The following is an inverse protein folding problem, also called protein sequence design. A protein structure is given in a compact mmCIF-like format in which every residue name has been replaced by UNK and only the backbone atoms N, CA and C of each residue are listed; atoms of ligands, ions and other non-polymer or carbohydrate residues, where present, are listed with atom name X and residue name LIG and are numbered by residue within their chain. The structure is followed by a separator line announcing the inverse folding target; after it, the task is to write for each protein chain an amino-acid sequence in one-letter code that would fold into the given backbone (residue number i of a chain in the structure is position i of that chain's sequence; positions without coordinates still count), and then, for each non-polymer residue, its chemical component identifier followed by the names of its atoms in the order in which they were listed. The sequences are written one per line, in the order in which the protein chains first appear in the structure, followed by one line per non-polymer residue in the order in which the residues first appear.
data_IF_959874038314
#
_entry.id   IF_959874038314
#
_cell.length_a   1.000
_cell.length_b   1.000
_cell.length_c   1.000
_cell.angle_alpha   90.00
_cell.angle_beta   90.00
_cell.angle_gamma   90.00
#
_symmetry.space_group_name_H-M   'P 1'
#
loop_
_entity.id
_entity.type
_entity.pdbx_description
1 polymer ?
#
# COMPACT_ATOMS: atom_id res chain seq x y z
N UNK A 1 -7.26 18.29 -15.12
CA UNK A 1 -6.10 17.77 -14.37
C UNK A 1 -5.69 16.58 -15.00
N UNK A 2 -4.38 16.37 -15.86
CA UNK A 2 -3.89 15.26 -16.28
C UNK A 2 -2.67 14.71 -15.16
N UNK A 3 -2.77 13.92 -14.24
CA UNK A 3 -1.94 13.76 -13.33
C UNK A 3 -1.10 12.22 -13.65
N UNK A 4 0.05 11.87 -13.46
CA UNK A 4 1.02 10.88 -13.53
C UNK A 4 1.05 10.33 -12.53
N UNK A 5 1.16 9.18 -12.07
CA UNK A 5 1.27 8.13 -11.05
C UNK A 5 1.99 7.50 -11.03
N UNK A 6 3.00 7.08 -10.13
CA UNK A 6 4.29 6.20 -10.07
C UNK A 6 4.42 5.71 -8.63
N UNK A 7 3.90 4.40 -8.50
CA UNK A 7 4.11 3.93 -7.19
C UNK A 7 3.69 1.76 -7.79
N UNK A 8 4.91 0.99 -6.34
CA UNK A 8 4.84 -0.20 -7.42
C UNK A 8 5.22 -1.39 -6.16
N UNK A 9 5.18 -2.38 -6.52
CA UNK A 9 5.97 -3.67 -5.79
C UNK A 9 4.93 -3.93 -4.64
N UNK A 10 4.49 -2.89 -4.03
CA UNK A 10 3.39 -2.95 -2.49
C UNK A 10 2.40 -2.47 -2.30
N UNK A 11 1.73 -2.80 -1.94
CA UNK A 11 -0.10 -2.39 -1.22
C UNK A 11 0.06 -1.18 -0.93
N UNK A 12 1.39 -0.97 -0.23
CA UNK A 12 1.71 0.52 0.86
C UNK A 12 1.68 1.24 0.08
N UNK A 13 2.72 1.14 -1.49
CA UNK A 13 3.28 2.32 -2.08
C UNK A 13 1.83 2.47 -3.33
N UNK A 14 1.12 1.42 -3.42
CA UNK A 14 -0.06 1.60 -4.77
C UNK A 14 -1.59 2.12 -4.58
N UNK A 15 -1.70 1.47 -3.19
CA UNK A 15 -2.82 2.20 -2.75
C UNK A 15 -2.89 3.57 -2.27
N UNK A 16 -1.71 4.66 -1.75
CA UNK A 16 -2.11 6.00 -1.77
C UNK A 16 -2.06 6.77 -2.90
N UNK A 17 -1.40 6.30 -3.88
CA UNK A 17 -1.49 6.57 -5.30
C UNK A 17 -2.66 6.35 -5.95
N UNK A 18 -3.50 5.42 -5.58
CA UNK A 18 -5.02 5.38 -6.09
C UNK A 18 -5.83 6.30 -5.08
N UNK A 19 -5.54 6.36 -3.96
CA UNK A 19 -6.23 7.39 -2.91
C UNK A 19 -6.64 8.49 -3.47
N UNK A 20 -5.11 9.29 -3.97
CA UNK A 20 -4.94 10.64 -4.27
C UNK A 20 -5.96 10.51 -5.39
N UNK A 21 -5.72 9.47 -6.62
CA UNK A 21 -6.26 9.62 -7.42
C UNK A 21 -7.78 9.49 -7.33
N UNK A 22 -8.14 8.77 -6.66
CA UNK A 22 -9.89 9.05 -6.88
C UNK A 22 -10.43 9.37 -5.78
N UNK A 23 -9.49 10.27 -4.70
CA UNK A 23 -9.86 12.37 -3.95
C UNK A 23 -9.76 13.39 -5.33
N UNK A 24 -8.72 13.08 -6.53
CA UNK A 24 -8.75 14.09 -7.38
C UNK A 24 -9.76 13.78 -8.22
N UNK A 25 -10.44 12.35 -8.87
CA UNK A 25 -11.06 12.36 -9.91
C UNK A 25 -12.33 13.29 -9.27
N UNK A 26 -12.82 12.86 -8.04
CA UNK A 26 -13.80 13.30 -7.26
C UNK A 26 -13.82 15.13 -7.34
N UNK A 27 -12.97 15.60 -7.38
CA UNK A 27 -12.88 17.44 -7.33
C UNK A 27 -13.03 17.71 -8.91
N UNK A 28 -12.71 16.86 -9.52
CA UNK A 28 -12.38 17.22 -11.05
C UNK A 28 -13.47 16.28 -12.23
N UNK A 29 -14.21 16.58 -13.17
CA UNK A 29 -14.97 15.87 -13.07
C UNK A 29 -14.36 15.62 -14.58
N UNK A 30 -12.93 16.40 -15.14
CA UNK A 30 -12.62 16.49 -16.66
C UNK A 30 -10.66 15.64 -15.72
N UNK A 31 -10.88 15.28 -14.80
CA UNK A 31 -9.30 14.46 -14.51
C UNK A 31 -9.50 13.12 -15.09
N UNK A 32 -7.81 13.05 -15.03
CA UNK A 32 -7.16 12.01 -15.85
C UNK A 32 -5.88 11.20 -15.37
N UNK A 33 -5.88 10.44 -14.88
CA UNK A 33 -5.35 9.38 -14.17
C UNK A 33 -4.13 8.44 -15.09
N UNK A 34 -2.79 8.73 -15.42
CA UNK A 34 -2.17 7.28 -15.79
C UNK A 34 -1.06 7.14 -14.60
N UNK A 35 -1.00 5.96 -14.56
CA UNK A 35 -0.19 5.02 -13.85
C UNK A 35 1.02 4.27 -14.03
N UNK A 36 2.16 4.19 -13.70
CA UNK A 36 3.80 3.91 -14.42
C UNK A 36 3.69 2.58 -13.54
N UNK A 37 4.12 1.74 -13.34
CA UNK A 37 4.20 0.08 -12.70
C UNK A 37 5.19 -0.59 -13.25
N UNK A 38 5.49 -1.98 -12.46
CA UNK A 38 6.48 -2.91 -13.45
C UNK A 38 5.01 -3.83 -13.71
N UNK A 39 5.66 -5.12 -14.46
CA UNK A 39 5.15 -6.44 -15.18
C UNK A 39 4.46 -7.14 -13.97
N UNK A 40 5.33 -6.85 -13.14
CA UNK A 40 5.60 -7.80 -12.17
C UNK A 40 5.01 -7.86 -10.73
N UNK A 41 4.59 -6.58 -10.34
CA UNK A 41 4.02 -5.75 -8.96
C UNK A 41 2.98 -5.92 -9.00
N UNK A 42 2.22 -5.65 -7.86
CA UNK A 42 0.53 -5.60 -7.21
C UNK A 42 0.07 -4.77 -7.90
N UNK A 43 0.87 -3.62 -8.90
CA UNK A 43 0.14 -2.59 -9.91
C UNK A 43 -0.34 -3.09 -11.04
N UNK A 44 0.11 -4.22 -11.25
CA UNK A 44 -1.14 -5.21 -12.53
C UNK A 44 -2.14 -5.26 -12.26
N UNK A 45 -2.41 -5.60 -11.06
CA UNK A 45 -4.41 -6.11 -10.35
C UNK A 45 -4.68 -4.99 -9.92
N UNK A 46 -3.98 -4.20 -8.90
CA UNK A 46 -4.76 -2.95 -8.18
C UNK A 46 -5.27 -1.96 -9.27
N UNK A 47 -4.34 -1.41 -9.81
CA UNK A 47 -4.66 0.13 -10.66
C UNK A 47 -5.33 -0.49 -11.85
N UNK A 48 -5.41 -1.38 -12.48
CA UNK A 48 -7.22 -1.63 -13.39
C UNK A 48 -8.11 -2.25 -12.48
N UNK A 49 -8.08 -2.93 -11.42
CA UNK A 49 -8.99 -3.17 -10.38
C UNK A 49 -10.00 -1.41 -10.21
N UNK A 50 -8.86 -0.60 -9.85
CA UNK A 50 -9.95 0.81 -9.50
C UNK A 50 -9.99 1.83 -10.48
N UNK A 51 -10.01 0.95 -12.58
CA UNK A 51 -10.51 1.62 -13.13
C UNK A 51 -9.73 2.79 -13.98
N UNK A 52 -8.27 2.46 -13.58
CA UNK A 52 -7.16 3.11 -14.09
C UNK A 52 -6.04 2.45 -15.27
N UNK A 53 -5.36 3.35 -16.04
CA UNK A 53 -4.78 3.39 -17.25
C UNK A 53 -3.38 2.85 -16.40
N UNK A 54 -2.52 1.75 -16.72
CA UNK A 54 -1.30 1.48 -16.49
C UNK A 54 -0.39 1.39 -17.29
N UNK A 55 1.37 2.36 -17.80
CA UNK A 55 2.18 2.38 -18.43
C UNK A 55 2.86 1.01 -18.20
N UNK A 56 3.91 0.06 -18.56
CA UNK A 56 4.90 -0.45 -17.67
C UNK A 56 6.14 -0.41 -18.03
N UNK A 57 7.10 0.12 -17.04
CA UNK A 57 8.81 0.26 -17.53
C UNK A 57 9.37 -1.26 -16.77
N UNK A 58 10.77 -1.15 -17.33
CA UNK A 58 11.52 -2.06 -16.67
C UNK A 58 12.30 -1.54 -15.66
N UNK A 59 12.12 -1.66 -14.91
CA UNK A 59 13.32 -1.74 -13.51
C UNK A 59 13.84 -2.62 -12.63
N UNK A 60 14.68 -2.84 -12.00
CA UNK A 60 14.92 -3.63 -10.21
C UNK A 60 15.85 -3.05 -9.45
N UNK A 61 15.21 -3.22 -8.16
CA UNK A 61 16.52 -2.60 -6.81
C UNK A 61 17.73 -2.77 -7.03
N UNK A 62 18.50 -2.05 -6.39
CA UNK A 62 19.66 -2.09 -6.05
C UNK A 62 19.97 -3.46 -5.14
N UNK A 63 21.28 -4.51 -5.94
CA UNK A 63 21.98 -5.16 -5.05
C UNK A 63 22.90 -4.76 -4.12
N UNK A 64 22.39 -5.13 -2.66
CA UNK A 64 23.59 -4.35 -1.90
C UNK A 64 24.38 -5.51 -1.48
N UNK A 65 24.19 -6.82 -1.80
CA UNK A 65 25.15 -8.38 -1.75
C UNK A 65 26.56 -7.93 -2.46
N UNK A 66 25.78 -8.00 -3.85
CA UNK A 66 26.19 -8.37 -5.28
C UNK A 66 26.45 -7.00 -5.89
N UNK A 67 27.29 -6.24 -5.75
CA UNK A 67 28.04 -4.75 -6.43
C UNK A 67 27.98 -4.91 -8.06
N UNK A 68 28.53 -5.81 -8.56
CA UNK A 68 28.48 -6.16 -9.96
C UNK A 68 27.10 -6.72 -10.61
N UNK A 69 26.50 -7.12 -9.96
CA UNK A 69 24.80 -7.34 -10.21
C UNK A 69 24.40 -6.03 -10.82
N UNK A 70 24.84 -5.02 -10.53
CA UNK A 70 23.87 -3.46 -10.76
C UNK A 70 24.78 -3.09 -11.85
N UNK A 71 25.14 -3.43 -12.70
CA UNK A 71 25.71 -3.19 -14.04
C UNK A 71 24.32 -2.83 -15.08
N UNK A 72 23.68 -4.39 -14.49
CA UNK A 72 22.44 -4.39 -15.86
C UNK A 72 20.74 -3.23 -14.63
N UNK A 73 20.82 -3.16 -13.28
CA UNK A 73 19.80 -2.29 -12.70
C UNK A 73 20.71 -1.01 -13.37
N UNK A 74 21.65 -0.74 -13.14
CA UNK A 74 21.34 0.88 -14.29
C UNK A 74 21.41 1.33 -15.28
N UNK A 75 21.56 -0.19 -16.26
CA UNK A 75 21.08 -0.15 -17.84
C UNK A 75 19.57 -0.29 -17.62
N UNK A 76 18.82 -1.11 -16.75
CA UNK A 76 17.33 -0.48 -16.60
C UNK A 76 17.18 1.16 -16.54
N UNK A 77 17.35 1.53 -15.53
CA UNK A 77 17.36 2.47 -14.72
C UNK A 77 17.50 3.37 -16.55
N UNK A 78 18.59 3.71 -16.52
CA UNK A 78 18.52 4.40 -18.08
C UNK A 78 17.45 4.30 -19.51
N UNK A 79 17.10 3.09 -19.16
CA UNK A 79 15.99 2.80 -20.35
C UNK A 79 14.64 3.16 -19.62
N UNK A 80 14.60 2.60 -18.58
CA UNK A 80 13.41 3.28 -17.81
C UNK A 80 13.12 4.67 -17.26
N UNK A 81 13.86 5.05 -17.69
CA UNK A 81 14.34 6.89 -17.25
C UNK A 81 13.76 7.04 -18.83
N UNK A 82 14.48 6.64 -20.13
CA UNK A 82 13.95 6.90 -21.67
C UNK A 82 12.72 6.87 -21.77
N UNK A 83 12.35 5.73 -21.42
CA UNK A 83 10.52 5.24 -21.45
C UNK A 83 9.61 6.30 -20.71
N UNK A 84 10.01 6.50 -19.50
CA UNK A 84 9.12 7.77 -18.65
C UNK A 84 9.21 9.15 -19.23
N UNK A 85 10.48 9.24 -20.12
CA UNK A 85 10.59 10.63 -20.92
C UNK A 85 9.58 10.95 -21.67
N UNK A 86 9.32 9.51 -22.49
CA UNK A 86 8.07 9.13 -23.99
C UNK A 86 6.67 9.39 -23.24
N UNK A 87 6.42 8.77 -22.44
CA UNK A 87 5.42 9.00 -21.71
C UNK A 87 5.00 9.75 -20.73
N UNK A 88 5.62 10.96 -20.26
CA UNK A 88 5.44 12.37 -20.07
C UNK A 88 5.18 13.17 -21.26
N UNK A 89 5.63 12.58 -22.39
CA UNK A 89 5.49 13.66 -23.38
C UNK A 89 4.30 13.32 -24.33
N UNK A 90 4.12 12.32 -23.68
CA UNK A 90 2.51 11.67 -24.63
C UNK A 90 1.61 11.79 -23.83
N UNK A 91 1.57 11.86 -22.73
CA UNK A 91 0.54 11.92 -21.57
C UNK A 91 0.57 13.37 -21.33
N UNK A 92 1.45 13.98 -21.21
CA UNK A 92 1.50 15.68 -20.65
C UNK A 92 0.76 16.02 -19.84
N UNK A 93 1.44 15.53 -18.75
CA UNK A 93 0.78 15.75 -17.30
C UNK A 93 1.16 16.98 -16.66
N UNK A 94 -0.07 17.56 -16.33
CA UNK A 94 -0.22 18.86 -15.26
C UNK A 94 0.69 18.97 -14.07
N UNK A 95 0.63 17.44 -13.30
CA UNK A 95 1.98 17.37 -12.36
C UNK A 95 2.40 15.69 -12.13
N UNK A 96 2.60 15.32 -11.61
CA UNK A 96 3.62 13.86 -11.23
C UNK A 96 3.56 13.16 -9.81
N UNK A 97 2.88 12.62 -9.67
CA UNK A 97 2.94 11.96 -8.01
C UNK A 97 3.70 10.51 -7.96
N UNK A 98 4.64 10.55 -7.08
CA UNK A 98 5.17 8.98 -6.57
C UNK A 98 5.03 8.87 -5.46
N UNK A 99 4.38 7.36 -4.98
CA UNK A 99 4.22 7.28 -3.46
C UNK A 99 5.14 5.86 -3.35
N UNK A 100 6.60 5.93 -4.17
CA UNK A 100 7.39 4.53 -3.87
C UNK A 100 7.28 3.84 -4.57
N UNK A 101 8.30 2.95 -4.09
CA UNK A 101 8.89 1.51 -5.26
C UNK A 101 10.06 2.03 -5.80
N UNK A 102 10.60 0.90 -6.83
CA UNK A 102 11.58 1.04 -7.23
C UNK A 102 11.16 2.01 -8.56
N UNK A 103 9.85 2.40 -9.22
CA UNK A 103 9.25 3.01 -10.20
C UNK A 103 9.23 4.63 -10.12
N UNK A 104 9.32 4.67 -8.44
CA UNK A 104 9.34 6.18 -8.21
C UNK A 104 10.57 6.87 -8.60
N UNK A 105 11.41 6.23 -9.05
CA UNK A 105 13.06 6.78 -9.06
C UNK A 105 12.74 7.48 -10.48
N UNK A 106 13.05 6.23 -11.63
CA UNK A 106 13.27 6.57 -12.61
C UNK A 106 11.87 7.77 -12.97
N UNK A 107 10.87 7.83 -12.78
CA UNK A 107 9.50 8.78 -13.12
C UNK A 107 10.10 10.00 -12.34
N UNK A 108 10.62 10.36 -11.21
CA UNK A 108 11.00 11.34 -10.81
C UNK A 108 12.23 11.99 -11.11
N UNK A 109 13.47 11.66 -12.09
CA UNK A 109 13.84 11.55 -12.61
C UNK A 109 13.74 12.31 -13.73
N UNK A 110 12.70 11.49 -14.49
CA UNK A 110 12.13 12.23 -15.84
C UNK A 110 11.29 13.78 -15.41
N UNK A 111 10.58 13.80 -14.70
CA UNK A 111 10.01 15.01 -14.12
C UNK A 111 10.80 16.05 -13.92
N UNK A 112 12.05 16.26 -13.37
CA UNK A 112 13.18 16.89 -13.29
C UNK A 112 13.23 17.63 -14.66
N UNK A 113 13.76 16.11 -15.40
CA UNK A 113 14.18 16.69 -16.88
C UNK A 113 13.01 17.52 -17.74
N UNK A 114 12.03 16.92 -17.42
CA UNK A 114 10.60 17.19 -18.34
C UNK A 114 10.14 19.01 -17.76
N UNK A 115 10.95 19.02 -16.82
CA UNK A 115 10.58 20.51 -15.91
C UNK A 115 8.69 20.44 -15.71
N UNK A 116 7.95 19.29 -14.95
CA UNK A 116 6.95 18.55 -15.10
C UNK A 116 6.81 18.85 -13.22
N UNK A 117 6.02 19.43 -12.46
CA UNK A 117 5.91 19.76 -11.27
C UNK A 117 6.10 18.38 -10.86
N UNK A 118 6.05 18.18 -9.57
CA UNK A 118 6.37 16.52 -9.00
C UNK A 118 6.22 16.49 -7.63
N UNK A 119 5.63 15.85 -6.96
CA UNK A 119 5.94 15.48 -5.45
C UNK A 119 6.17 13.74 -5.43
N UNK A 120 6.69 13.22 -4.22
CA UNK A 120 7.00 12.04 -3.54
C UNK A 120 6.54 11.90 -2.36
N UNK A 121 5.62 10.74 -2.13
CA UNK A 121 4.55 11.00 -0.58
C UNK A 121 6.06 9.63 0.11
N UNK A 122 6.07 9.87 1.14
CA UNK A 122 6.55 8.89 2.46
C UNK A 122 5.56 8.79 3.06
N UNK A 123 5.49 7.32 3.23
CA UNK A 123 4.03 6.45 3.99
C UNK A 123 5.11 6.08 5.41
N UNK A 124 6.13 6.14 5.73
CA UNK A 124 7.03 5.69 6.68
C UNK A 124 7.70 7.01 7.51
N UNK A 125 8.06 6.68 8.99
CA UNK A 125 9.03 7.74 9.42
C UNK A 125 10.23 7.35 9.19
N UNK A 126 10.94 5.97 8.65
CA UNK A 126 12.28 6.01 8.26
C UNK A 126 11.85 6.26 6.71
N UNK A 127 12.36 7.08 5.85
CA UNK A 127 12.23 7.09 4.65
C UNK A 127 12.94 6.13 3.61
N UNK A 128 11.87 5.17 2.64
CA UNK A 128 12.81 4.15 1.97
C UNK A 128 14.24 5.21 1.07
N UNK A 129 14.96 4.17 0.57
CA UNK A 129 15.58 4.52 0.01
C UNK A 129 15.39 5.33 -1.68
N UNK A 130 14.71 5.14 -1.98
CA UNK A 130 13.95 5.49 -3.46
C UNK A 130 13.78 6.97 -2.85
N UNK A 131 12.56 7.22 -1.84
CA UNK A 131 12.30 8.36 -1.81
C UNK A 131 13.69 9.42 -1.52
N UNK A 132 14.59 8.78 -0.71
CA UNK A 132 16.15 9.82 -0.23
C UNK A 132 16.59 10.09 -1.20
N UNK A 133 16.39 9.09 -2.67
CA UNK A 133 17.21 9.55 -4.01
C UNK A 133 16.77 10.21 -4.96
N UNK A 134 15.31 10.04 -4.67
CA UNK A 134 14.24 11.11 -5.39
C UNK A 134 14.19 12.27 -4.73
N UNK A 135 14.47 12.83 -4.08
CA UNK A 135 14.74 14.13 -3.39
C UNK A 135 14.97 14.91 -4.02
N UNK A 136 16.27 15.28 -4.97
CA UNK A 136 16.69 15.92 -5.47
C UNK A 136 15.91 16.41 -7.25
N UNK A 137 15.01 15.19 -7.13
CA UNK A 137 14.33 15.67 -8.57
C UNK A 137 12.63 15.76 -8.34
N UNK A 138 12.39 16.05 -7.33
CA UNK A 138 10.96 16.32 -6.95
C UNK A 138 10.64 17.77 -6.70
N UNK A 139 9.89 18.62 -6.67
CA UNK A 139 9.21 19.78 -6.35
C UNK A 139 9.26 19.57 -4.65
N UNK A 140 8.15 18.55 -4.51
CA UNK A 140 8.12 18.37 -2.78
C UNK A 140 7.74 16.74 -2.62
N UNK A 141 8.29 17.30 -1.14
CA UNK A 141 8.20 15.81 0.01
C UNK A 141 7.06 15.92 0.77
N UNK A 142 5.95 14.81 0.34
CA UNK A 142 4.84 14.78 1.44
C UNK A 142 5.13 13.48 1.85
N UNK A 143 5.02 14.07 3.18
CA UNK A 143 5.18 13.14 4.50
C UNK A 143 4.13 12.51 5.38
N UNK A 144 3.59 11.43 5.63
CA UNK A 144 2.96 10.98 7.05
C UNK A 144 3.20 11.08 8.09
N UNK A 145 4.43 11.69 8.46
CA UNK A 145 4.84 12.29 9.88
C UNK A 145 5.96 12.91 9.82
N UNK A 146 5.88 13.77 10.68
CA UNK A 146 6.63 14.95 11.30
C UNK A 146 8.61 14.58 11.38
N UNK A 147 7.99 13.69 12.22
CA UNK A 147 9.35 13.16 11.98
C UNK A 147 10.26 12.32 11.35
N UNK A 148 9.63 12.80 10.06
CA UNK A 148 10.56 12.03 8.95
C UNK A 148 11.19 13.22 8.41
N UNK A 149 10.86 14.55 8.71
CA UNK A 149 11.75 15.48 8.21
C UNK A 149 13.31 15.85 8.38
N UNK A 150 13.40 14.90 9.55
CA UNK A 150 14.34 14.74 10.33
C UNK A 150 15.62 13.65 9.91
N UNK A 151 14.85 13.11 9.08
CA UNK A 151 15.60 12.08 8.17
C UNK A 151 15.72 12.25 6.29
N UNK A 152 15.33 13.65 6.12
CA UNK A 152 15.56 14.24 4.69
C UNK A 152 16.63 15.36 4.67
N UNK A 153 17.59 15.05 3.51
CA UNK A 153 18.14 16.17 2.79
C UNK A 153 17.47 17.50 2.99
N UNK A 154 16.51 17.37 1.97
CA UNK A 154 15.40 18.59 1.62
C UNK A 154 14.72 18.83 2.79
N UNK A 155 15.12 19.64 3.83
CA UNK A 155 14.10 19.67 4.69
C UNK A 155 12.72 20.80 4.34
N UNK A 156 13.60 21.60 3.27
CA UNK A 156 12.85 22.76 2.60
C UNK A 156 11.59 22.66 1.91
N UNK A 157 11.68 21.42 1.12
CA UNK A 157 10.92 20.68 0.35
C UNK A 157 9.42 20.02 0.82
N UNK A 158 9.79 19.99 1.92
CA UNK A 158 9.36 18.92 3.07
C UNK A 158 8.07 19.23 3.43
N UNK A 159 6.84 18.89 3.66
CA UNK A 159 5.15 18.88 3.89
C UNK A 159 4.76 18.15 4.10
N UNK A 160 4.28 17.93 5.46
CA UNK A 160 3.40 17.02 6.04
C UNK A 160 1.89 16.84 6.06
N UNK A 161 1.51 16.11 5.12
CA UNK A 161 0.10 15.73 4.86
C UNK A 161 -0.79 14.61 5.59
N UNK A 162 0.27 13.49 6.09
CA UNK A 162 -0.64 12.24 6.54
C UNK A 162 -0.37 11.60 5.26
N UNK A 163 -0.90 9.93 5.71
CA UNK A 163 -0.91 8.95 4.71
C UNK A 163 -2.52 9.30 3.64
N UNK A 164 -2.29 9.55 2.35
CA UNK A 164 -3.44 9.23 2.16
C UNK A 164 -4.10 7.88 2.20
N UNK A 165 -5.84 7.81 2.51
CA UNK A 165 -6.49 6.88 2.99
C UNK A 165 -7.60 6.70 2.11
N UNK A 166 -8.20 5.75 1.89
CA UNK A 166 -9.28 5.18 1.07
C UNK A 166 -10.71 5.90 1.31
N UNK A 167 -11.26 6.98 0.33
CA UNK A 167 -13.08 7.10 0.88
C UNK A 167 -13.48 6.21 1.46
N UNK A 168 -13.50 4.62 1.01
CA UNK A 168 -14.37 3.83 1.45
C UNK A 168 -14.00 3.66 2.74
N UNK A 169 -12.86 3.80 3.47
CA UNK A 169 -12.98 3.59 5.15
C UNK A 169 -12.86 4.29 5.72
N UNK A 170 -12.88 5.82 4.95
CA UNK A 170 -13.43 6.85 5.94
C UNK A 170 -14.59 7.27 6.05
N UNK A 171 -15.46 6.33 5.16
CA UNK A 171 -17.13 6.74 5.23
C UNK A 171 -18.17 5.17 5.47
N UNK A 172 -17.22 4.36 6.01
CA UNK A 172 -17.91 2.66 6.33
C UNK A 172 -18.64 3.10 7.52
N UNK A 173 -19.87 3.08 7.90
CA UNK A 173 -20.65 2.89 8.99
C UNK A 173 -20.53 1.41 9.66
N UNK A 174 -20.02 1.59 11.23
CA UNK A 174 -20.15 0.63 11.97
C UNK A 174 -21.11 -0.32 11.98
N UNK A 175 -22.59 0.13 11.99
CA UNK A 175 -23.91 -0.84 12.31
C UNK A 175 -24.36 -1.16 10.47
N UNK A 176 -23.80 -0.54 9.93
CA UNK A 176 -24.36 -1.10 8.23
C UNK A 176 -23.12 -2.22 8.10
N UNK A 177 -21.99 -1.81 8.13
CA UNK A 177 -20.97 -2.44 8.00
C UNK A 177 -21.11 -4.45 8.59
N UNK A 178 -21.31 -4.44 9.89
CA UNK A 178 -21.86 -5.34 10.82
C UNK A 178 -22.81 -6.07 9.99
N UNK A 179 -24.20 -5.53 9.80
CA UNK A 179 -25.31 -5.95 9.32
C UNK A 179 -25.00 -6.51 7.76
N UNK A 180 -24.01 -6.04 6.99
CA UNK A 180 -23.86 -6.77 5.63
C UNK A 180 -22.80 -7.68 5.72
N UNK A 181 -21.89 -8.08 6.60
CA UNK A 181 -21.29 -9.16 7.29
C UNK A 181 -21.48 -10.22 8.05
N UNK A 182 -22.94 -9.81 8.69
CA UNK A 182 -23.55 -10.22 9.47
C UNK A 182 -23.02 -10.86 10.80
N UNK A 183 -22.24 -9.66 11.31
CA UNK A 183 -21.63 -9.68 12.57
C UNK A 183 -22.02 -9.52 14.01
N UNK A 184 -22.22 -10.58 14.61
CA UNK A 184 -23.11 -10.89 15.91
C UNK A 184 -22.52 -10.39 17.01
N UNK A 185 -21.41 -10.88 17.31
CA UNK A 185 -20.25 -11.08 18.63
C UNK A 185 -18.77 -10.08 18.06
N UNK A 186 -18.58 -9.58 19.26
CA UNK A 186 -17.43 -9.00 19.09
C UNK A 186 -16.58 -9.18 18.06
N UNK A 187 -16.05 -8.59 17.31
CA UNK A 187 -15.79 -8.85 15.90
C UNK A 187 -14.23 -8.20 15.61
N UNK A 188 -13.09 -9.09 15.68
CA UNK A 188 -11.82 -8.94 15.56
C UNK A 188 -11.33 -9.34 14.10
N UNK A 189 -10.53 -8.16 13.68
CA UNK A 189 -9.75 -8.06 12.44
C UNK A 189 -8.39 -8.03 12.27
N UNK A 190 -7.10 -9.15 11.93
CA UNK A 190 -6.58 -9.72 12.21
C UNK A 190 -5.50 -9.62 10.65
N UNK A 191 -4.59 -9.05 10.42
CA UNK A 191 -3.83 -9.14 9.42
C UNK A 191 -2.62 -8.40 9.13
N UNK A 192 -1.83 -9.20 8.50
CA UNK A 192 0.14 -8.83 8.40
C UNK A 192 0.40 -7.93 7.01
N UNK A 193 -0.63 -7.40 6.24
CA UNK A 193 -0.49 -6.33 5.03
C UNK A 193 -0.78 -7.77 4.58
N UNK A 194 -0.54 -6.70 2.67
CA UNK A 194 -0.47 -7.41 1.93
C UNK A 194 -0.17 -9.13 1.33
N UNK A 195 1.27 -9.18 1.97
CA UNK A 195 2.18 -10.33 2.04
C UNK A 195 2.26 -11.00 3.08
N UNK A 196 1.31 -10.41 4.14
CA UNK A 196 1.23 -11.28 5.18
C UNK A 196 2.41 -11.17 6.35
N UNK A 197 2.92 -11.36 7.77
CA UNK A 197 3.74 -11.09 8.80
C UNK A 197 3.71 -12.81 9.87
N UNK A 198 5.02 -13.17 9.46
CA UNK A 198 5.07 -14.14 9.56
C UNK A 198 4.61 -14.79 11.47
N UNK A 199 5.62 -13.51 12.43
CA UNK A 199 5.00 -13.55 13.63
C UNK A 199 3.49 -13.42 13.95
N UNK A 200 2.55 -12.70 13.45
CA UNK A 200 1.25 -12.17 13.31
C UNK A 200 0.96 -14.03 13.21
N UNK A 201 0.63 -14.37 12.10
CA UNK A 201 0.68 -15.39 11.63
C UNK A 201 0.81 -16.81 12.25
N UNK A 202 2.01 -17.00 13.17
CA UNK A 202 2.53 -17.74 13.89
C UNK A 202 1.89 -17.54 15.42
N UNK A 203 1.31 -16.51 15.98
CA UNK A 203 1.09 -16.17 17.25
C UNK A 203 -1.30 -16.40 16.85
N UNK A 204 -1.31 -15.90 16.06
CA UNK A 204 -2.94 -16.62 15.91
C UNK A 204 -3.23 -18.07 15.66
N UNK A 205 -2.29 -18.53 15.15
CA UNK A 205 -2.35 -20.27 14.81
C UNK A 205 -2.01 -20.75 16.71
N UNK A 206 -1.41 -20.23 17.32
CA UNK A 206 -1.53 -20.82 18.58
C UNK A 206 -3.02 -20.21 19.60
N UNK A 207 -3.25 -18.98 18.93
CA UNK A 207 -4.85 -18.65 19.72
C UNK A 207 -6.21 -19.53 19.35
N UNK A 208 -5.90 -19.86 17.57
CA UNK A 208 -6.86 -20.48 17.22
C UNK A 208 -7.70 -21.55 18.11
N UNK A 209 -6.74 -22.69 17.96
CA UNK A 209 -7.91 -23.69 19.55
C UNK A 209 -9.02 -23.31 20.22
N UNK A 210 -8.27 -22.09 21.21
CA UNK A 210 -9.07 -21.38 22.63
C UNK A 210 -9.96 -20.71 21.86
N UNK A 211 -10.13 -19.86 20.60
CA UNK A 211 -11.09 -19.04 20.18
C UNK A 211 -12.27 -20.18 19.59
N UNK A 212 -11.60 -21.15 19.05
CA UNK A 212 -12.73 -21.86 18.52
C UNK A 212 -13.46 -22.42 19.76
N UNK A 213 -12.79 -22.83 20.96
CA UNK A 213 -13.61 -23.51 22.13
C UNK A 213 -14.54 -22.29 22.62
N UNK A 214 -13.85 -21.19 23.18
CA UNK A 214 -14.39 -20.23 24.00
C UNK A 214 -15.75 -19.40 22.74
N UNK A 215 -15.79 -19.60 21.79
CA UNK A 215 -16.84 -18.87 20.38
C UNK A 215 -17.57 -17.62 21.19
N UNK A 216 -16.78 -16.55 21.73
CA UNK A 216 -17.10 -15.30 22.38
C UNK A 216 -17.25 -14.06 21.49
N UNK A 217 -16.28 -14.46 20.36
CA UNK A 217 -15.75 -13.56 19.54
C UNK A 217 -16.01 -14.42 18.00
N UNK A 218 -16.01 -12.93 17.05
CA UNK A 218 -16.15 -13.43 15.76
C UNK A 218 -14.23 -13.25 15.00
N UNK A 219 -13.79 -13.77 14.53
CA UNK A 219 -12.27 -13.86 13.94
C UNK A 219 -12.37 -13.75 12.69
N UNK A 220 -12.00 -12.58 11.40
CA UNK A 220 -11.19 -12.54 10.33
C UNK A 220 -10.13 -12.57 10.11
N UNK A 221 -8.80 -13.13 9.76
CA UNK A 221 -7.72 -13.48 9.58
C UNK A 221 -7.23 -13.26 7.97
N UNK A 222 -6.86 -12.23 8.16
CA UNK A 222 -5.92 -12.27 6.45
C UNK A 222 -4.54 -12.74 6.91
N UNK A 223 -3.70 -13.76 6.42
CA UNK A 223 -2.58 -14.66 6.23
C UNK A 223 -1.55 -13.51 5.20
N UNK A 224 -1.67 -13.12 4.15
CA UNK A 224 -1.26 -12.96 3.08
C UNK A 224 -1.48 -13.70 1.92
N UNK A 225 -1.21 -13.42 0.66
CA UNK A 225 -1.42 -14.70 -0.12
C UNK A 225 -0.45 -15.78 -0.32
N UNK A 226 0.97 -15.31 0.07
CA UNK A 226 2.16 -16.20 -0.02
C UNK A 226 1.98 -17.32 1.68
N UNK A 227 1.08 -17.08 2.46
CA UNK A 227 1.37 -17.72 3.57
C UNK A 227 0.06 -18.55 3.65
N UNK A 228 -1.29 -18.49 2.96
CA UNK A 228 -2.07 -18.94 3.48
C UNK A 228 -2.20 -20.35 3.64
N UNK A 229 -1.38 -21.20 2.01
CA UNK A 229 -1.20 -22.73 2.26
C UNK A 229 -0.84 -23.12 3.57
N UNK A 230 0.24 -22.26 3.66
CA UNK A 230 1.39 -22.95 5.02
C UNK A 230 0.68 -22.96 6.24
N UNK A 231 0.00 -21.74 6.26
CA UNK A 231 -0.92 -21.79 7.48
C UNK A 231 -2.17 -22.19 7.42
N UNK A 232 -2.78 -22.81 6.22
CA UNK A 232 -3.70 -23.50 6.68
C UNK A 232 -2.77 -25.21 6.86
N UNK A 233 -2.43 -25.87 6.30
CA UNK A 233 -1.35 -26.82 6.47
C UNK A 233 -1.13 -27.00 7.60
N UNK A 234 -0.30 -25.68 8.49
CA UNK A 234 -0.12 -26.18 9.55
C UNK A 234 -1.05 -25.93 10.84
N UNK A 235 -2.22 -25.52 10.61
CA UNK A 235 -3.68 -25.67 11.67
C UNK A 235 -4.16 -27.10 11.38
N UNK A 236 -4.25 -27.76 10.55
CA UNK A 236 -4.19 -29.13 9.84
C UNK A 236 -3.62 -29.90 10.35
N UNK A 237 -2.02 -29.80 10.48
CA UNK A 237 -1.26 -30.76 11.16
C UNK A 237 -1.33 -30.38 12.70
N UNK A 238 -1.64 -29.46 13.45
CA UNK A 238 -1.71 -29.38 14.81
C UNK A 238 -3.00 -29.81 15.14
N UNK A 239 -4.23 -30.50 14.52
CA UNK A 239 -4.81 -31.06 14.95
C UNK A 239 -6.54 -30.22 14.85
N UNK A 240 -6.33 -28.68 15.15
CA UNK A 240 -6.75 -27.60 15.53
C UNK A 240 -8.57 -28.05 14.80
N UNK A 241 -9.50 -27.92 15.17
CA UNK A 241 -10.75 -27.33 14.42
C UNK A 241 -11.24 -26.36 14.34
N UNK A 242 -11.68 -25.51 13.09
CA UNK A 242 -11.98 -24.47 13.35
C UNK A 242 -13.45 -24.08 13.54
N UNK A 243 -14.09 -23.46 14.71
CA UNK A 243 -15.41 -23.35 14.35
C UNK A 243 -15.97 -22.27 13.78
N UNK A 244 -17.12 -22.10 13.16
CA UNK A 244 -17.90 -21.19 12.13
C UNK A 244 -17.64 -19.41 12.39
N UNK A 245 -17.17 -19.70 13.90
CA UNK A 245 -16.98 -17.59 14.12
C UNK A 245 -15.41 -17.39 13.75
N UNK A 246 -14.48 -18.51 13.06
CA UNK A 246 -13.44 -18.00 12.71
C UNK A 246 -13.37 -17.92 11.08
N UNK A 247 -12.61 -16.93 10.62
CA UNK A 247 -12.63 -17.15 8.94
C UNK A 247 -10.90 -16.73 8.98
N UNK A 248 -10.87 -17.36 7.33
CA UNK A 248 -9.72 -17.25 7.44
C UNK A 248 -9.45 -17.30 6.06
N UNK A 249 -8.39 -15.86 5.63
CA UNK A 249 -8.70 -15.91 4.19
C UNK A 249 -6.92 -15.32 3.61
N UNK A 250 -6.61 -15.29 2.86
CA UNK A 250 -5.34 -15.47 1.93
C UNK A 250 -5.54 -13.75 1.89
N UNK A 251 -6.22 -13.21 1.21
CA UNK A 251 -6.31 -11.53 1.12
C UNK A 251 -7.55 -10.63 1.51
N UNK A 252 -8.00 -9.96 2.08
CA UNK A 252 -9.19 -9.13 2.86
C UNK A 252 -9.63 -8.17 1.53
N UNK A 253 -10.67 -8.87 0.71
CA UNK A 253 -11.19 -7.60 -0.70
C UNK A 253 -11.88 -6.26 -0.32
N UNK A 254 -12.44 -6.66 0.81
CA UNK A 254 -13.93 -5.92 1.51
C UNK A 254 -13.14 -4.91 2.89
N UNK A 255 -12.27 -4.72 2.70
CA UNK A 255 -10.84 -4.18 3.93
C UNK A 255 -12.30 -2.92 4.84
N UNK A 256 -12.51 -2.26 4.04
CA UNK A 256 -13.19 -1.01 4.55
C UNK A 256 -14.54 -1.50 5.46
N UNK A 257 -15.24 -2.29 5.01
CA UNK A 257 -16.41 -2.97 5.40
C UNK A 257 -15.43 -3.76 6.72
N UNK A 258 -14.86 -4.62 6.64
CA UNK A 258 -14.25 -5.23 7.81
C UNK A 258 -13.18 -4.54 8.72
N UNK A 259 -12.96 -3.15 8.28
CA UNK A 259 -12.33 -2.60 9.64
C UNK A 259 -13.18 -1.76 10.17
N UNK A 260 -14.37 -1.44 9.55
CA UNK A 260 -15.87 -0.61 10.19
C UNK A 260 -16.45 -1.09 11.13
N UNK A 261 -16.45 -2.46 11.21
CA UNK A 261 -17.54 -3.56 11.30
C UNK A 261 -16.22 -3.85 12.78
N UNK A 262 -15.46 -3.88 12.75
CA UNK A 262 -14.26 -4.19 13.95
C UNK A 262 -14.17 -3.75 15.28
N UNK A 263 -14.18 -4.53 16.14
CA UNK A 263 -14.43 -3.84 17.44
C UNK A 263 -12.63 -4.09 18.29
N UNK A 264 -11.78 -4.52 17.55
CA UNK A 264 -10.69 -4.77 17.36
C UNK A 264 -10.04 -5.20 16.18
N UNK A 265 -8.76 -4.18 15.66
CA UNK A 265 -8.09 -4.57 14.74
C UNK A 265 -6.32 -4.63 15.19
N UNK A 266 -6.27 -6.02 14.66
CA UNK A 266 -4.85 -6.38 14.86
C UNK A 266 -3.76 -5.87 13.54
N UNK A 267 -2.68 -5.23 13.20
CA UNK A 267 -2.37 -5.30 12.30
C UNK A 267 -0.71 -4.58 12.03
N UNK A 268 -0.15 -5.22 10.92
CA UNK A 268 1.41 -4.97 11.14
C UNK A 268 1.46 -3.59 9.96
N UNK A 269 0.45 -3.46 9.08
CA UNK A 269 0.52 -2.46 8.13
C UNK A 269 0.94 -1.35 8.23
N UNK A 270 2.00 -0.58 7.63
CA UNK A 270 1.77 1.28 8.10
C UNK A 270 0.40 1.91 7.19
N UNK A 271 0.09 1.13 6.18
CA UNK A 271 -0.99 2.43 5.48
C UNK A 271 -2.14 1.95 5.82
N UNK A 272 -2.65 1.35 7.33
CA UNK A 272 -3.58 1.41 7.86
C UNK A 272 -3.55 1.84 8.99
N UNK A 273 -3.00 2.92 9.66
CA UNK A 273 -2.51 3.67 10.72
C UNK A 273 -3.38 4.89 10.31
N UNK A 274 -4.74 4.84 10.07
CA UNK A 274 -5.48 6.63 10.22
C UNK A 274 -6.26 5.98 11.51
N UNK A 275 -5.45 6.98 12.32
CA UNK A 275 -6.81 7.78 13.28
C UNK A 275 -7.84 6.80 13.40
N UNK A 276 -7.81 5.93 14.07
CA UNK A 276 -9.51 5.54 14.17
C UNK A 276 -9.99 6.48 15.49
N UNK A 277 -11.12 7.12 15.09
CA UNK A 277 -11.21 7.87 16.49
C UNK A 277 -12.10 7.18 17.59
N UNK A 278 -12.26 6.03 17.09
CA UNK A 278 -13.15 4.69 17.44
C UNK A 278 -12.60 3.60 17.77
N UNK A 279 -11.02 2.97 16.62
CA UNK A 279 -10.76 1.52 16.50
C UNK A 279 -9.74 1.79 18.09
N UNK A 280 -9.46 0.96 18.61
CA UNK A 280 -8.75 0.39 19.88
C UNK A 280 -7.77 -0.65 18.74
N UNK A 281 -6.98 0.17 18.32
CA UNK A 281 -5.92 -0.44 17.74
C UNK A 281 -4.44 -0.97 18.95
N UNK A 282 -4.33 -2.19 18.91
CA UNK A 282 -3.24 -3.07 19.66
C UNK A 282 -2.21 -3.13 18.84
N UNK A 283 -1.24 -2.15 18.72
CA UNK A 283 0.15 -2.17 17.65
C UNK A 283 0.86 -3.25 18.30
#
# INVERSE_FOLDING_TARGET
MRVLFAGGGTGGHINPAISIADYAAKQDKDFKALFVGTKSGLETKLVPKAGYDIEYIEIQGFDRKHIFRNFETVKKLISARRKCNKIIKEFKPDCIVCTGGYVSGPVAMASKKMKVPSLIHEQNVYPGMTVKGSANYVTYLALSFEETINHMQHKEKCVVTGNPIRSEILHSDYKKSREKLGIKKPFVLIFGGSLGADRINDTVIGMLDRISKDNKIELLFGTGDRNYDKIMNKIKESGITLSDNIKIVSYIDNMAECMAAADVVVSLSLIHISEPTRLRCIS
#
